data_IF_928803054072
#
_entry.id   IF_928803054072
#
_cell.length_a   1.000
_cell.length_b   1.000
_cell.length_c   1.000
_cell.angle_alpha   90.00
_cell.angle_beta   90.00
_cell.angle_gamma   90.00
#
_symmetry.space_group_name_H-M   'P 1'
#
loop_
_entity.id
_entity.type
_entity.pdbx_description
1 polymer ?
#
# COMPACT_ATOMS: atom_id res chain seq x y z
N UNK A 1 18.49 16.10 -14.71
CA UNK A 1 17.69 16.35 -13.21
C UNK A 1 17.75 14.86 -12.78
N UNK A 2 18.14 14.38 -11.30
CA UNK A 2 18.12 13.45 -10.49
C UNK A 2 16.22 13.01 -10.69
N UNK A 3 15.89 12.58 -11.01
CA UNK A 3 14.70 11.98 -10.54
C UNK A 3 14.71 11.46 -9.41
N UNK A 4 14.12 12.42 -8.23
CA UNK A 4 13.38 12.00 -7.23
C UNK A 4 12.74 10.37 -7.20
N UNK A 5 13.41 9.13 -7.16
CA UNK A 5 12.71 8.11 -7.08
C UNK A 5 12.09 8.11 -5.19
N UNK A 6 10.48 8.24 -5.68
CA UNK A 6 9.71 8.79 -4.35
C UNK A 6 9.83 7.32 -4.40
N UNK A 7 9.98 6.27 -4.29
CA UNK A 7 10.54 4.60 -3.79
C UNK A 7 11.47 5.45 -2.46
N UNK A 8 11.77 6.03 -1.42
CA UNK A 8 12.25 5.59 -0.25
C UNK A 8 11.47 4.11 0.16
N UNK A 9 12.38 3.31 0.55
CA UNK A 9 11.98 1.84 1.09
C UNK A 9 11.58 1.87 2.25
N UNK A 10 10.50 2.92 2.45
CA UNK A 10 9.98 3.14 3.79
C UNK A 10 8.24 3.72 3.35
N UNK A 11 8.00 3.68 2.35
CA UNK A 11 6.27 4.17 2.33
C UNK A 11 5.51 3.04 2.51
N UNK A 12 5.32 2.78 3.83
CA UNK A 12 3.88 1.99 4.19
C UNK A 12 2.28 3.02 4.69
N UNK A 13 1.34 2.21 3.97
CA UNK A 13 0.29 3.15 4.40
C UNK A 13 -0.39 3.01 5.74
N UNK A 14 -0.94 4.43 6.29
CA UNK A 14 -1.27 4.45 7.48
C UNK A 14 -2.60 3.62 7.71
N UNK A 15 -2.51 2.15 8.62
CA UNK A 15 -3.50 1.56 8.45
C UNK A 15 -4.73 2.14 9.51
N UNK A 16 -4.65 3.29 9.57
CA UNK A 16 -5.42 4.06 10.81
C UNK A 16 -6.44 5.22 9.97
N UNK A 17 -5.87 5.25 8.49
CA UNK A 17 -6.44 6.28 7.61
C UNK A 17 -6.68 5.24 6.29
N UNK A 18 -8.05 5.07 6.34
CA UNK A 18 -8.90 4.62 4.83
C UNK A 18 -8.25 4.95 3.34
N UNK A 19 -8.40 6.30 3.83
CA UNK A 19 -8.02 7.31 2.56
C UNK A 19 -6.50 6.57 1.63
N UNK A 20 -5.50 6.66 3.18
CA UNK A 20 -3.65 6.01 2.56
C UNK A 20 -3.89 4.68 2.01
N UNK A 21 -4.33 3.58 2.74
CA UNK A 21 -4.58 2.37 2.25
C UNK A 21 -5.45 2.28 0.99
N UNK A 22 -6.40 3.10 0.78
CA UNK A 22 -6.95 2.63 -0.65
C UNK A 22 -6.09 2.85 -1.79
N UNK A 23 -5.91 4.31 -1.68
CA UNK A 23 -4.48 5.41 -2.36
C UNK A 23 -3.28 4.02 -2.78
N UNK A 24 -3.10 3.25 -1.85
CA UNK A 24 -1.91 2.67 -2.18
C UNK A 24 -2.01 1.33 -2.85
N UNK A 25 -3.83 0.41 -2.25
CA UNK A 25 -4.12 -0.38 -3.12
C UNK A 25 -4.53 -0.10 -4.49
N UNK A 26 -5.32 1.09 -4.64
CA UNK A 26 -5.71 1.13 -6.13
C UNK A 26 -4.32 2.12 -6.68
N UNK A 27 -3.52 2.55 -6.47
CA UNK A 27 -2.61 2.74 -7.31
C UNK A 27 -1.70 1.81 -8.51
N UNK A 28 -2.02 2.12 -9.39
CA UNK A 28 -1.31 1.68 -10.92
C UNK A 28 0.04 1.07 -10.59
N UNK A 29 -0.09 -0.41 -11.08
CA UNK A 29 1.90 -0.49 -10.80
C UNK A 29 2.69 0.09 -11.58
N UNK A 30 2.61 1.05 -12.86
CA UNK A 30 2.94 1.55 -13.87
C UNK A 30 3.42 2.94 -12.95
N UNK A 31 2.93 3.46 -11.61
CA UNK A 31 3.62 4.52 -10.87
C UNK A 31 4.73 3.79 -9.81
N UNK A 32 5.09 2.81 -9.66
CA UNK A 32 6.17 1.77 -9.39
C UNK A 32 7.12 1.52 -10.49
N UNK A 33 7.11 1.78 -11.34
CA UNK A 33 7.72 1.23 -12.65
C UNK A 33 8.71 2.30 -13.44
N UNK A 34 9.56 2.85 -12.88
CA UNK A 34 9.87 4.22 -13.39
C UNK A 34 10.43 4.14 -14.76
N UNK A 35 10.64 3.11 -15.97
CA UNK A 35 11.16 2.44 -16.91
C UNK A 35 10.09 2.60 -18.08
N UNK A 36 9.09 1.97 -17.32
CA UNK A 36 7.25 1.67 -17.95
C UNK A 36 7.68 0.72 -18.68
N UNK A 37 8.44 -0.03 -19.11
CA UNK A 37 9.20 -1.48 -19.55
C UNK A 37 8.54 -2.32 -19.20
N UNK A 38 7.28 -3.25 -20.00
CA UNK A 38 6.47 -4.09 -19.73
C UNK A 38 6.68 -5.14 -19.13
N UNK A 39 8.09 -5.55 -18.66
CA UNK A 39 8.35 -6.98 -17.85
C UNK A 39 9.33 -6.00 -16.49
N UNK A 40 9.37 -4.92 -15.90
CA UNK A 40 9.61 -4.05 -15.31
C UNK A 40 7.92 -3.81 -14.41
N UNK A 41 7.05 -3.81 -15.48
CA UNK A 41 6.02 -3.04 -14.40
C UNK A 41 5.38 -4.89 -14.40
N UNK A 42 5.42 -5.88 -14.82
CA UNK A 42 5.07 -7.17 -14.15
C UNK A 42 6.01 -7.82 -13.21
N UNK A 43 7.07 -7.46 -13.34
CA UNK A 43 7.42 -7.83 -11.69
C UNK A 43 7.29 -6.74 -10.69
N UNK A 44 6.98 -5.49 -11.06
CA UNK A 44 6.46 -4.21 -9.62
C UNK A 44 4.97 -4.95 -9.34
N UNK A 45 4.50 -5.54 -10.09
CA UNK A 45 3.05 -6.15 -10.20
C UNK A 45 3.00 -7.23 -8.91
N UNK A 46 3.65 -7.97 -9.27
CA UNK A 46 4.25 -9.45 -8.62
C UNK A 46 4.67 -8.54 -7.18
N UNK A 47 5.40 -7.76 -7.37
CA UNK A 47 5.97 -7.85 -6.01
C UNK A 47 5.06 -6.81 -4.92
N UNK A 48 4.60 -5.96 -5.53
CA UNK A 48 3.83 -5.19 -4.82
C UNK A 48 1.89 -6.02 -4.28
N UNK A 49 1.99 -6.67 -4.85
CA UNK A 49 0.44 -7.78 -4.56
C UNK A 49 0.36 -8.24 -3.24
N UNK A 50 1.68 -8.67 -2.65
CA UNK A 50 1.43 -8.73 -1.52
C UNK A 50 1.42 -7.83 -0.51
N UNK A 51 2.02 -6.69 -0.25
CA UNK A 51 1.89 -5.77 -0.13
C UNK A 51 0.87 -5.08 0.00
N UNK A 52 0.03 -5.05 -0.88
CA UNK A 52 -1.49 -4.66 -0.87
C UNK A 52 -2.56 -4.96 -0.07
N UNK A 53 -1.71 -6.74 -0.25
CA UNK A 53 -2.61 -7.55 0.34
C UNK A 53 -2.64 -7.63 1.93
N UNK A 54 -1.60 -7.35 2.61
CA UNK A 54 -0.93 -7.00 4.05
C UNK A 54 -1.84 -5.84 4.36
N UNK A 55 -1.39 -4.28 3.45
CA UNK A 55 -2.38 -3.36 4.15
C UNK A 55 -3.45 -3.27 4.09
N UNK A 56 -4.24 -3.65 4.02
CA UNK A 56 -5.68 -4.29 3.56
C UNK A 56 -5.90 -5.29 5.33
N UNK A 57 -5.25 -6.24 5.32
CA UNK A 57 -5.22 -7.20 6.65
C UNK A 57 -5.32 -6.05 7.94
N UNK A 58 -4.03 -5.05 7.73
CA UNK A 58 -3.88 -4.43 9.21
C UNK A 58 -4.82 -3.59 8.88
N UNK A 59 -5.46 -2.48 7.58
CA UNK A 59 -6.69 -2.21 8.17
C UNK A 59 -8.13 -2.77 9.14
N UNK A 60 -7.76 -3.97 8.76
CA UNK A 60 -9.06 -4.80 8.67
C UNK A 60 -8.78 -5.04 10.58
N UNK A 61 -7.59 -5.31 10.90
CA UNK A 61 -7.21 -5.89 12.47
C UNK A 61 -7.01 -4.33 13.36
N UNK A 62 -6.54 -3.84 12.94
CA UNK A 62 -6.90 -2.09 13.30
C UNK A 62 -8.82 -1.73 13.75
N UNK A 63 -9.09 -2.08 12.80
CA UNK A 63 -10.63 -1.63 13.23
C UNK A 63 -11.51 -2.76 14.07
N UNK A 64 -11.12 -4.16 13.65
CA UNK A 64 -11.56 -4.91 14.61
C UNK A 64 -11.03 -4.89 16.22
N UNK A 65 -9.66 -4.42 16.29
CA UNK A 65 -9.44 -3.64 17.57
C UNK A 65 -10.36 -2.38 18.18
N UNK A 66 -10.35 -1.36 16.90
CA UNK A 66 -11.49 -0.32 17.77
C UNK A 66 -13.20 -0.91 18.07
N UNK A 67 -13.56 -1.67 17.13
CA UNK A 67 -15.30 -2.22 17.44
C UNK A 67 -14.97 -2.51 18.69
N UNK A 68 -13.84 -3.76 19.13
CA UNK A 68 -14.06 -4.38 20.43
C UNK A 68 -13.50 -3.20 21.35
N UNK A 69 -12.76 -2.42 21.43
CA UNK A 69 -12.96 -1.43 22.39
C UNK A 69 -13.93 -0.90 22.86
N UNK A 70 -14.94 -0.14 21.74
CA UNK A 70 -15.66 0.54 21.71
C UNK A 70 -17.20 -0.50 22.49
N UNK A 71 -16.96 -1.49 22.36
CA UNK A 71 -18.15 -2.42 22.88
C UNK A 71 -17.58 -2.82 24.42
N UNK A 72 -16.57 -2.47 24.75
CA UNK A 72 -16.41 -3.04 26.52
C UNK A 72 -16.59 -1.23 27.36
N UNK A 73 -17.02 -0.32 26.76
CA UNK A 73 -17.41 0.99 27.48
C UNK A 73 -18.71 0.97 27.39
#
# INVERSE_FOLDING_TARGET
MAAETVFASGFTPDPGRALDVLAFVLCPPEVFAPTGDPDEVAAVAELIEPAKAEAVRRWHALHAEHAAHAAHN
#
